data_IF_999849643997
#
_entry.id   IF_999849643997
#
_cell.length_a   1.000
_cell.length_b   1.000
_cell.length_c   1.000
_cell.angle_alpha   90.00
_cell.angle_beta   90.00
_cell.angle_gamma   90.00
#
_symmetry.space_group_name_H-M   'P 1'
#
loop_
_entity.id
_entity.type
_entity.pdbx_description
1 polymer ?
#
# COMPACT_ATOMS: atom_id res chain seq x y z
N UNK A 1 -47.48 30.24 -67.65
CA UNK A 1 -47.43 28.87 -66.83
C UNK A 1 -46.08 28.71 -65.84
N UNK A 2 -45.80 29.14 -65.14
CA UNK A 2 -44.71 29.16 -64.77
C UNK A 2 -45.11 28.06 -63.24
N UNK A 3 -44.11 26.96 -62.96
CA UNK A 3 -44.17 25.80 -62.34
C UNK A 3 -42.98 26.35 -61.25
N UNK A 4 -43.88 26.70 -59.88
CA UNK A 4 -42.68 27.13 -58.80
C UNK A 4 -42.51 25.65 -58.11
N UNK A 5 -40.95 25.05 -58.36
CA UNK A 5 -40.92 24.01 -57.53
C UNK A 5 -39.80 24.62 -55.96
N UNK A 6 -41.02 23.86 -55.24
CA UNK A 6 -40.74 24.06 -53.73
C UNK A 6 -39.69 23.44 -53.68
N UNK A 7 -38.53 23.31 -52.95
CA UNK A 7 -37.16 22.95 -52.65
C UNK A 7 -37.54 22.58 -51.29
N UNK A 8 -38.33 21.29 -50.82
CA UNK A 8 -37.99 20.47 -49.59
C UNK A 8 -36.58 20.65 -48.99
N UNK A 9 -36.83 21.66 -47.99
CA UNK A 9 -35.79 22.02 -46.69
C UNK A 9 -35.37 20.32 -46.14
N UNK A 10 -34.82 19.62 -45.90
CA UNK A 10 -34.32 18.66 -45.20
C UNK A 10 -34.35 19.50 -43.74
N UNK A 11 -34.93 19.05 -42.86
CA UNK A 11 -35.10 18.87 -41.57
C UNK A 11 -34.34 18.19 -41.03
N UNK A 12 -33.10 19.28 -40.68
CA UNK A 12 -32.18 18.62 -39.91
C UNK A 12 -32.29 17.85 -38.76
N UNK A 13 -32.05 16.70 -38.27
CA UNK A 13 -32.83 16.00 -36.85
C UNK A 13 -32.04 16.76 -35.67
N UNK A 14 -32.42 17.67 -35.27
CA UNK A 14 -31.42 18.45 -34.13
C UNK A 14 -31.01 17.64 -33.05
N UNK A 15 -32.23 17.03 -32.43
CA UNK A 15 -31.91 15.90 -31.90
C UNK A 15 -31.02 14.58 -31.71
N UNK A 16 -30.57 14.22 -32.87
CA UNK A 16 -29.36 13.30 -33.51
C UNK A 16 -28.19 14.27 -33.24
N UNK A 17 -28.09 15.14 -33.42
CA UNK A 17 -26.82 15.60 -33.15
C UNK A 17 -26.55 16.65 -31.79
N UNK A 18 -27.63 16.76 -31.00
CA UNK A 18 -27.57 17.02 -29.80
C UNK A 18 -26.96 15.64 -29.10
N UNK A 19 -27.73 14.35 -29.09
CA UNK A 19 -27.33 13.34 -28.47
C UNK A 19 -26.05 13.08 -29.16
N UNK A 20 -25.28 13.01 -30.26
CA UNK A 20 -24.00 12.60 -30.27
C UNK A 20 -23.01 13.50 -29.89
N UNK A 21 -23.13 15.04 -29.86
CA UNK A 21 -22.71 15.76 -28.68
C UNK A 21 -22.49 15.31 -27.19
N UNK A 22 -23.11 14.99 -26.79
CA UNK A 22 -23.83 15.02 -25.41
C UNK A 22 -23.09 13.09 -25.51
N UNK A 23 -23.38 12.53 -25.87
CA UNK A 23 -21.96 10.60 -25.97
C UNK A 23 -20.70 11.45 -26.07
N UNK A 24 -20.42 12.36 -26.91
CA UNK A 24 -18.82 12.66 -27.16
C UNK A 24 -18.36 13.47 -26.13
N UNK A 25 -18.64 14.37 -25.21
CA UNK A 25 -18.71 14.53 -23.84
C UNK A 25 -18.71 13.85 -22.93
N UNK A 26 -19.08 13.06 -23.13
CA UNK A 26 -19.41 11.96 -21.77
C UNK A 26 -18.01 10.94 -22.23
N UNK A 27 -17.64 10.64 -23.31
CA UNK A 27 -16.58 10.31 -23.66
C UNK A 27 -15.53 10.48 -23.37
N UNK A 28 -14.83 11.98 -23.86
CA UNK A 28 -14.19 12.81 -23.08
C UNK A 28 -14.16 12.81 -21.76
N UNK A 29 -15.54 12.81 -21.01
CA UNK A 29 -15.05 13.06 -19.11
C UNK A 29 -14.73 11.76 -18.41
N UNK A 30 -14.89 10.28 -19.49
CA UNK A 30 -14.03 8.74 -19.25
C UNK A 30 -12.52 9.03 -19.65
N UNK A 31 -12.38 9.60 -20.41
CA UNK A 31 -11.04 9.36 -21.13
C UNK A 31 -10.07 10.16 -20.33
N UNK A 32 -10.43 11.13 -19.74
CA UNK A 32 -9.75 12.14 -18.57
C UNK A 32 -9.85 11.71 -17.56
N UNK A 33 -10.76 11.05 -16.94
CA UNK A 33 -10.79 10.25 -15.68
C UNK A 33 -9.83 8.88 -15.83
N UNK A 34 -9.89 8.13 -16.84
CA UNK A 34 -8.75 6.99 -17.25
C UNK A 34 -7.20 7.62 -16.97
N UNK A 35 -7.23 8.62 -18.34
CA UNK A 35 -5.37 9.20 -18.12
C UNK A 35 -5.14 9.84 -16.35
N UNK A 36 -6.13 10.05 -15.95
CA UNK A 36 -5.75 10.92 -14.34
C UNK A 36 -5.63 9.59 -13.38
N UNK A 37 -5.86 8.45 -13.61
CA UNK A 37 -6.04 7.47 -12.85
C UNK A 37 -4.37 6.86 -13.00
N UNK A 38 -4.61 6.47 -14.69
CA UNK A 38 -3.13 5.86 -14.81
C UNK A 38 -2.04 6.84 -14.63
N UNK A 39 -1.96 8.11 -14.70
CA UNK A 39 -0.93 9.14 -14.16
C UNK A 39 -0.77 9.30 -12.93
N UNK A 40 -1.90 9.26 -11.71
CA UNK A 40 -1.81 8.87 -10.12
C UNK A 40 -0.98 7.42 -10.19
N UNK A 41 -1.43 6.56 -10.52
CA UNK A 41 -0.58 5.55 -10.29
C UNK A 41 0.31 5.63 -10.66
N UNK A 42 1.01 5.81 -11.88
CA UNK A 42 2.30 5.72 -12.28
C UNK A 42 2.95 6.88 -11.24
N UNK A 43 2.44 8.23 -10.98
CA UNK A 43 3.07 8.70 -10.12
C UNK A 43 4.06 8.65 -8.61
N UNK A 44 2.76 7.91 -8.29
CA UNK A 44 3.10 6.80 -6.89
C UNK A 44 4.05 6.30 -7.64
N UNK A 45 4.04 5.25 -8.25
CA UNK A 45 4.93 4.37 -8.67
C UNK A 45 6.38 4.49 -8.70
N UNK A 46 6.31 5.40 -9.62
CA UNK A 46 7.93 6.68 -9.88
C UNK A 46 8.09 7.00 -8.08
N UNK A 47 7.42 7.72 -7.15
CA UNK A 47 7.98 8.19 -6.36
C UNK A 47 8.20 7.09 -5.40
N UNK A 48 7.37 5.77 -5.24
CA UNK A 48 8.06 4.71 -4.55
C UNK A 48 9.50 4.44 -5.22
N UNK A 49 9.71 4.02 -6.47
CA UNK A 49 10.98 3.59 -6.85
C UNK A 49 12.23 4.87 -6.67
N UNK A 50 11.88 6.21 -6.73
CA UNK A 50 12.98 6.91 -6.31
C UNK A 50 13.06 7.13 -4.52
N UNK A 51 12.55 6.76 -4.18
CA UNK A 51 12.51 6.27 -2.28
C UNK A 51 13.73 4.94 -2.05
N UNK A 52 12.97 4.26 -2.78
CA UNK A 52 13.75 3.12 -2.45
C UNK A 52 15.15 2.91 -3.52
N UNK A 53 15.47 3.37 -4.42
CA UNK A 53 16.52 3.38 -5.02
C UNK A 53 17.56 4.64 -4.18
N UNK A 54 16.81 5.61 -3.42
CA UNK A 54 17.86 6.52 -2.42
C UNK A 54 18.46 5.94 -1.39
N UNK A 55 17.91 4.61 -1.18
CA UNK A 55 18.34 4.02 0.33
C UNK A 55 19.34 2.60 -0.08
N UNK A 56 19.36 2.00 -1.11
CA UNK A 56 20.41 0.73 -1.36
C UNK A 56 21.63 1.69 -1.42
N UNK A 57 22.44 0.42 -0.71
CA UNK A 57 24.21 0.34 -0.80
C UNK A 57 23.88 -1.51 -1.90
N UNK A 58 24.36 -1.18 -3.17
CA UNK A 58 24.39 -1.47 -4.37
C UNK A 58 24.93 -2.98 -3.44
N UNK A 59 24.63 -4.12 -3.45
CA UNK A 59 25.71 -5.48 -3.50
C UNK A 59 25.31 -6.61 -4.89
N UNK A 60 26.34 -6.89 -5.49
CA UNK A 60 26.39 -7.70 -6.52
C UNK A 60 25.11 -8.93 -6.04
N UNK A 61 25.28 -9.51 -4.83
CA UNK A 61 24.40 -10.65 -4.38
C UNK A 61 23.45 -11.09 -4.31
N UNK A 62 22.83 -9.79 -3.56
CA UNK A 62 21.31 -9.60 -2.87
C UNK A 62 21.10 -8.70 -3.58
N UNK A 63 19.73 -8.08 -3.70
CA UNK A 63 19.17 -7.00 -3.99
C UNK A 63 17.41 -6.57 -3.38
N UNK A 64 17.19 -5.85 -3.63
CA UNK A 64 15.68 -5.85 -3.28
C UNK A 64 15.03 -5.32 -4.53
N UNK A 65 14.52 -6.63 -4.89
CA UNK A 65 13.25 -6.80 -6.30
C UNK A 65 12.22 -5.44 -6.30
N UNK A 66 11.43 -5.92 -5.02
CA UNK A 66 10.16 -4.95 -5.19
C UNK A 66 9.85 -4.54 -4.27
N UNK A 67 9.19 -4.30 -3.69
CA UNK A 67 7.75 -3.83 -2.77
C UNK A 67 6.91 -3.79 -2.86
N UNK A 68 5.69 -4.51 -2.36
CA UNK A 68 4.29 -4.02 -2.71
C UNK A 68 3.59 -4.01 -1.34
N UNK A 69 3.18 -2.81 -1.81
CA UNK A 69 1.82 -1.88 -0.23
C UNK A 69 0.41 -2.40 -0.66
N UNK A 70 -0.30 -2.84 0.48
CA UNK A 70 -1.65 -2.80 0.47
C UNK A 70 -1.99 -1.98 1.61
N UNK A 71 -2.65 -1.27 1.30
CA UNK A 71 -3.67 -0.32 2.66
C UNK A 71 -4.66 -0.06 2.34
N UNK A 72 -5.49 0.03 3.43
CA UNK A 72 -6.49 -0.46 4.37
C UNK A 72 -6.85 0.16 5.59
N UNK A 73 -7.93 0.76 6.12
CA UNK A 73 -8.31 0.76 7.41
C UNK A 73 -9.43 0.15 8.10
N UNK A 74 -9.84 0.34 9.28
CA UNK A 74 -10.84 0.00 10.35
C UNK A 74 -10.89 0.78 11.07
N UNK A 75 -12.00 0.63 11.79
CA UNK A 75 -12.57 1.44 13.08
C UNK A 75 -13.27 0.65 14.10
N UNK A 76 -13.31 0.94 14.88
CA UNK A 76 -14.20 0.93 16.48
C UNK A 76 -14.92 1.88 16.64
N UNK A 77 -16.21 1.82 17.06
CA UNK A 77 -17.04 2.72 17.00
C UNK A 77 -17.74 2.90 18.50
N UNK A 78 -18.36 4.26 19.32
CA UNK A 78 -19.21 4.52 19.98
C UNK A 78 -20.12 5.06 20.09
N UNK A 79 -21.29 5.18 19.90
CA UNK A 79 -22.17 6.12 20.07
C UNK A 79 -22.23 6.67 21.44
N UNK A 80 -22.40 8.36 21.73
CA UNK A 80 -22.26 8.76 23.09
C UNK A 80 -23.69 9.52 23.06
N UNK A 81 -24.43 9.90 22.22
CA UNK A 81 -26.14 10.47 22.24
C UNK A 81 -26.63 9.56 20.79
N UNK A 82 -27.73 10.38 20.26
CA UNK A 82 -28.38 10.32 19.02
C UNK A 82 -27.90 10.30 17.77
N UNK A 83 -27.07 9.67 17.17
CA UNK A 83 -26.70 9.85 15.93
C UNK A 83 -25.56 10.46 16.38
N UNK A 84 -24.60 10.68 17.23
CA UNK A 84 -23.53 11.51 17.39
C UNK A 84 -22.44 9.87 18.03
N UNK A 85 -20.87 10.04 17.14
CA UNK A 85 -20.46 8.43 17.74
C UNK A 85 -19.33 8.96 17.71
N UNK A 86 -18.24 8.34 18.81
CA UNK A 86 -16.82 8.06 18.78
C UNK A 86 -15.98 7.39 17.96
N UNK A 87 -14.92 7.67 17.12
CA UNK A 87 -14.74 6.44 16.15
C UNK A 87 -13.31 6.47 16.57
N UNK A 88 -12.46 5.71 16.88
CA UNK A 88 -11.17 4.89 16.56
C UNK A 88 -11.05 3.82 15.80
N UNK A 89 -10.25 5.44 14.67
CA UNK A 89 -9.55 4.42 13.22
C UNK A 89 -8.11 3.69 13.86
N UNK A 90 -7.86 3.03 12.90
CA UNK A 90 -6.76 2.14 12.61
C UNK A 90 -6.52 2.13 10.90
N UNK A 91 -5.22 3.14 10.86
CA UNK A 91 -4.79 2.70 9.38
C UNK A 91 -3.64 1.71 9.21
N UNK A 92 -3.55 0.85 8.53
CA UNK A 92 -2.59 -0.49 8.44
C UNK A 92 -2.41 -0.36 6.81
N UNK A 93 -0.96 -0.68 6.57
CA UNK A 93 -0.38 -1.08 5.68
C UNK A 93 0.48 -2.19 5.74
N UNK A 94 0.25 -2.97 4.83
CA UNK A 94 0.85 -4.51 5.10
C UNK A 94 2.03 -4.16 3.55
N UNK A 95 3.14 -4.97 3.87
CA UNK A 95 4.22 -4.54 3.28
C UNK A 95 4.95 -5.81 2.56
N UNK A 96 5.12 -5.94 1.41
CA UNK A 96 5.43 -7.41 1.01
C UNK A 96 6.86 -7.06 0.12
N UNK A 97 7.92 -7.43 1.08
CA UNK A 97 9.04 -7.09 0.60
C UNK A 97 10.16 -8.03 -0.34
N UNK A 98 10.36 -8.44 -1.63
CA UNK A 98 11.39 -9.21 -2.46
C UNK A 98 12.36 -9.18 -2.40
N UNK A 99 13.22 -9.87 -1.68
CA UNK A 99 14.59 -10.07 -2.07
C UNK A 99 15.04 -10.93 -2.90
N UNK A 100 15.93 -10.28 -4.16
CA UNK A 100 16.00 -11.12 -4.96
C UNK A 100 17.94 -11.50 -4.71
N UNK A 101 18.12 -13.25 -5.11
CA UNK A 101 19.73 -13.01 -4.94
C UNK A 101 20.21 -13.46 -6.51
N UNK A 102 21.12 -12.43 -6.94
CA UNK A 102 21.58 -11.89 -8.53
C UNK A 102 22.81 -13.45 -8.76
N UNK A 103 22.78 -14.06 -8.13
CA UNK A 103 23.86 -15.24 -8.58
C UNK A 103 23.08 -16.01 -9.04
N UNK A 104 24.04 -16.13 -10.57
CA UNK A 104 23.71 -17.29 -11.53
C UNK A 104 23.28 -18.54 -11.15
N UNK A 105 24.14 -19.10 -10.08
CA UNK A 105 24.16 -20.53 -9.63
C UNK A 105 23.95 -20.37 -8.07
N UNK A 106 22.49 -21.17 -7.68
CA UNK A 106 21.82 -21.11 -6.39
C UNK A 106 22.43 -22.03 -5.74
N UNK A 107 23.65 -22.67 -5.76
CA UNK A 107 24.43 -23.66 -4.79
C UNK A 107 26.18 -23.20 -4.31
N UNK A 108 25.67 -21.57 -4.74
CA UNK A 108 27.32 -21.32 -3.78
C UNK A 108 26.59 -20.78 -2.31
N UNK A 109 27.40 -21.11 -1.57
CA UNK A 109 26.97 -20.96 0.12
C UNK A 109 27.31 -18.46 0.01
N UNK A 110 27.99 -18.12 -1.05
CA UNK A 110 27.75 -16.74 -1.25
C UNK A 110 26.37 -16.31 -1.04
N UNK A 111 25.60 -17.52 -1.70
CA UNK A 111 24.16 -17.00 -1.93
C UNK A 111 23.08 -17.34 -0.81
N UNK A 112 23.33 -17.87 0.01
CA UNK A 112 22.37 -18.65 0.81
C UNK A 112 22.26 -17.66 2.20
N UNK A 113 21.33 -17.62 2.89
CA UNK A 113 21.02 -16.55 3.62
C UNK A 113 21.36 -17.23 4.92
N UNK A 114 22.49 -17.15 6.35
CA UNK A 114 22.83 -17.50 7.09
C UNK A 114 21.76 -16.73 8.34
N UNK A 115 21.52 -15.24 8.27
CA UNK A 115 21.31 -14.47 9.18
C UNK A 115 20.20 -13.48 8.38
N UNK A 116 18.95 -13.33 8.88
CA UNK A 116 18.20 -11.98 8.24
C UNK A 116 17.21 -11.74 9.64
N UNK A 117 17.70 -10.09 9.99
CA UNK A 117 16.94 -9.11 10.37
C UNK A 117 17.29 -8.06 10.27
N UNK A 118 15.46 -7.44 10.83
CA UNK A 118 15.34 -6.05 10.71
C UNK A 118 15.54 -5.04 11.90
N UNK A 119 15.61 -3.62 12.08
CA UNK A 119 16.56 -2.85 13.27
C UNK A 119 16.03 -1.57 12.40
N UNK A 120 16.78 -0.60 13.31
CA UNK A 120 16.49 0.98 12.94
C UNK A 120 15.34 1.59 12.58
N UNK A 121 14.41 0.87 12.83
CA UNK A 121 12.89 1.07 12.75
C UNK A 121 12.57 2.35 13.23
N UNK A 122 12.33 3.81 12.47
CA UNK A 122 12.46 5.49 12.66
C UNK A 122 10.61 5.15 11.66
N UNK A 123 9.71 6.37 12.41
CA UNK A 123 8.62 7.38 11.98
C UNK A 123 9.19 8.54 11.42
N UNK A 124 8.72 9.11 10.48
CA UNK A 124 9.45 10.56 10.60
C UNK A 124 8.67 11.10 9.12
N UNK A 125 7.70 11.90 9.49
CA UNK A 125 7.19 12.61 10.89
C UNK A 125 6.26 12.22 11.51
N UNK A 126 6.71 11.81 12.80
CA UNK A 126 5.29 11.40 13.71
C UNK A 126 3.72 12.27 13.29
N UNK A 127 2.99 11.31 13.17
CA UNK A 127 1.82 11.98 12.62
C UNK A 127 1.28 12.34 14.12
N UNK A 128 0.47 13.73 13.62
CA UNK A 128 -0.49 14.22 14.91
C UNK A 128 -1.22 13.25 15.50
N UNK A 129 -2.04 12.85 14.70
CA UNK A 129 -2.98 11.58 15.22
C UNK A 129 -2.31 10.26 14.66
N UNK A 130 -2.88 9.53 15.79
CA UNK A 130 -2.69 8.25 16.14
C UNK A 130 -0.92 7.38 16.97
N UNK A 131 -0.64 6.49 16.40
CA UNK A 131 0.47 5.76 17.21
C UNK A 131 1.22 4.97 16.25
N UNK A 132 2.25 5.47 15.66
CA UNK A 132 2.54 4.22 14.40
C UNK A 132 3.73 3.27 14.83
N UNK A 133 3.11 2.03 14.77
CA UNK A 133 3.85 0.93 14.77
C UNK A 133 3.68 -0.06 13.69
N UNK A 134 5.03 -0.75 13.85
CA UNK A 134 5.83 -1.71 13.05
C UNK A 134 5.35 -3.22 13.16
N UNK A 135 4.52 -4.27 12.48
CA UNK A 135 4.05 -5.71 12.94
C UNK A 135 4.84 -6.61 12.44
N UNK A 136 5.18 -7.66 12.75
CA UNK A 136 5.37 -9.19 11.62
C UNK A 136 4.12 -9.32 11.22
N UNK A 137 3.97 -10.17 10.23
CA UNK A 137 2.72 -10.54 9.37
C UNK A 137 3.19 -11.40 8.57
N UNK A 138 2.25 -12.81 8.86
CA UNK A 138 2.86 -13.48 8.38
C UNK A 138 2.10 -13.76 6.84
N UNK A 139 2.87 -14.04 5.56
CA UNK A 139 2.24 -13.77 4.21
C UNK A 139 0.83 -14.57 4.33
N UNK A 140 0.22 -15.20 4.81
CA UNK A 140 -0.92 -15.96 4.45
C UNK A 140 -1.93 -14.92 4.98
N UNK A 141 -1.65 -13.91 6.22
CA UNK A 141 -2.62 -12.91 6.51
C UNK A 141 -1.83 -11.74 5.76
N UNK A 142 -1.54 -11.59 4.90
CA UNK A 142 -1.36 -10.38 3.58
C UNK A 142 -2.60 -9.66 3.23
N UNK A 143 -3.24 -8.70 3.35
CA UNK A 143 -4.28 -8.02 3.62
C UNK A 143 -5.47 -7.99 4.27
N UNK A 144 -5.01 -8.60 5.51
CA UNK A 144 -6.24 -8.83 6.40
C UNK A 144 -5.84 -8.27 7.93
N UNK A 145 -6.03 -6.77 8.34
CA UNK A 145 -6.42 -6.11 9.48
C UNK A 145 -6.18 -7.54 10.91
N UNK A 146 -5.18 -7.58 11.73
CA UNK A 146 -4.72 -8.46 12.33
C UNK A 146 -3.67 -8.08 13.49
N UNK A 147 -3.97 -7.56 14.24
CA UNK A 147 -2.93 -6.75 15.43
C UNK A 147 -2.79 -8.05 16.39
N UNK A 148 -1.77 -8.40 16.68
CA UNK A 148 -1.35 -9.40 17.84
C UNK A 148 -0.04 -8.84 18.27
N UNK A 149 -0.30 -8.33 20.15
CA UNK A 149 0.84 -7.92 20.66
C UNK A 149 1.78 -8.50 20.58
N UNK A 150 2.06 -10.06 20.21
CA UNK A 150 3.34 -10.74 20.10
C UNK A 150 3.60 -10.69 18.75
N UNK A 151 3.47 -10.03 18.08
CA UNK A 151 4.08 -9.37 16.46
C UNK A 151 4.66 -8.23 16.67
N UNK A 152 4.37 -7.19 17.95
CA UNK A 152 4.95 -5.69 17.52
C UNK A 152 6.38 -5.96 17.07
N UNK A 153 7.23 -5.19 16.63
CA UNK A 153 8.53 -5.13 16.37
C UNK A 153 8.72 -3.74 17.03
N UNK A 154 9.61 -4.33 18.36
CA UNK A 154 10.13 -2.80 19.15
C UNK A 154 11.26 -2.36 18.45
N UNK A 155 11.93 -3.20 18.59
CA UNK A 155 13.54 -2.89 18.57
C UNK A 155 14.40 -3.24 17.34
N UNK A 156 14.43 -4.53 16.74
CA UNK A 156 14.54 -5.47 15.98
C UNK A 156 13.98 -6.58 16.22
N UNK A 157 13.79 -7.24 14.65
CA UNK A 157 12.90 -8.30 14.08
C UNK A 157 13.54 -9.61 13.44
N UNK A 158 14.46 -10.28 14.04
CA UNK A 158 14.66 -11.80 13.45
C UNK A 158 14.24 -12.22 12.79
N UNK A 159 14.73 -12.73 12.02
CA UNK A 159 13.65 -14.08 10.65
C UNK A 159 14.37 -15.38 10.75
N UNK A 160 13.97 -16.19 11.20
CA UNK A 160 13.91 -17.61 10.75
C UNK A 160 14.20 -18.24 9.45
N UNK A 161 15.86 -18.93 9.39
CA UNK A 161 15.71 -19.06 7.99
C UNK A 161 15.68 -20.13 7.60
N UNK A 162 14.72 -20.79 6.64
CA UNK A 162 14.10 -22.17 6.28
C UNK A 162 14.38 -22.59 5.18
N UNK A 163 14.90 -23.46 5.01
CA UNK A 163 16.20 -23.85 3.27
C UNK A 163 15.15 -24.93 3.29
N UNK A 164 14.07 -25.40 4.08
CA UNK A 164 13.42 -27.03 3.64
C UNK A 164 11.72 -26.83 3.19
N UNK A 165 11.22 -27.56 2.51
CA UNK A 165 9.97 -27.52 2.11
C UNK A 165 8.72 -27.86 3.68
N UNK A 166 9.61 -27.06 4.50
CA UNK A 166 8.84 -27.15 6.02
C UNK A 166 7.32 -26.44 5.92
N UNK A 167 6.23 -27.18 6.54
CA UNK A 167 5.46 -26.31 6.73
C UNK A 167 5.15 -24.99 7.01
N UNK A 168 4.30 -23.93 6.15
CA UNK A 168 4.36 -22.34 6.84
C UNK A 168 3.90 -22.24 8.61
N UNK A 169 4.91 -21.41 9.13
CA UNK A 169 5.30 -20.97 10.51
C UNK A 169 4.54 -20.22 10.64
N UNK A 170 3.24 -19.77 11.09
CA UNK A 170 2.74 -18.35 10.75
C UNK A 170 2.75 -17.71 12.14
N UNK A 171 3.46 -18.31 13.21
CA UNK A 171 3.15 -17.37 14.62
C UNK A 171 4.90 -17.41 14.63
N UNK A 172 5.46 -17.35 13.88
CA UNK A 172 7.30 -16.93 14.14
C UNK A 172 8.00 -16.39 12.59
N UNK A 173 8.44 -15.14 12.98
CA UNK A 173 9.03 -14.59 11.97
C UNK A 173 9.53 -15.54 10.75
N UNK A 174 9.50 -15.99 9.69
CA UNK A 174 9.89 -17.06 8.77
C UNK A 174 10.65 -16.58 7.35
N UNK A 175 11.50 -16.35 6.98
CA UNK A 175 11.78 -16.58 5.94
C UNK A 175 12.63 -17.97 4.72
N UNK A 176 11.88 -17.66 3.96
CA UNK A 176 12.08 -19.36 3.12
C UNK A 176 12.57 -18.75 1.96
N UNK A 177 14.05 -19.05 1.84
CA UNK A 177 14.95 -18.94 0.70
C UNK A 177 14.54 -19.49 -0.55
N UNK A 178 14.30 -20.99 -0.48
CA UNK A 178 13.75 -21.70 -1.61
C UNK A 178 12.83 -21.52 -2.05
N UNK A 179 11.69 -20.56 -1.70
CA UNK A 179 10.24 -20.46 -2.29
C UNK A 179 10.15 -18.98 -2.69
N UNK A 180 11.12 -18.23 -2.82
CA UNK A 180 11.17 -16.88 -2.99
C UNK A 180 10.11 -15.13 -2.15
N UNK A 181 9.61 -16.37 -0.52
CA UNK A 181 8.81 -15.53 0.01
C UNK A 181 8.94 -14.12 0.33
N UNK A 182 8.53 -13.15 0.26
CA UNK A 182 8.85 -11.87 0.92
C UNK A 182 8.89 -11.82 1.72
N UNK A 183 9.85 -10.52 2.73
CA UNK A 183 9.59 -10.18 3.98
C UNK A 183 8.58 -10.05 4.09
N UNK A 184 7.41 -9.96 5.23
CA UNK A 184 6.00 -9.41 5.36
C UNK A 184 6.36 -8.59 6.74
N UNK A 185 5.46 -7.50 6.60
CA UNK A 185 5.21 -6.36 7.77
C UNK A 185 3.78 -6.10 7.60
N UNK A 186 3.33 -5.41 8.68
CA UNK A 186 2.28 -4.97 8.63
C UNK A 186 3.02 -3.15 9.46
N UNK A 187 2.77 -2.19 8.60
CA UNK A 187 2.50 -0.81 9.59
C UNK A 187 1.43 -0.67 9.87
N UNK A 188 1.09 -0.12 11.29
CA UNK A 188 0.12 0.45 11.87
C UNK A 188 -0.20 1.57 12.41
N UNK A 189 -1.14 2.67 11.99
CA UNK A 189 -1.02 4.00 12.60
C UNK A 189 -2.37 4.11 13.60
N UNK A 190 -2.09 3.40 15.01
CA UNK A 190 -3.45 2.88 15.79
C UNK A 190 -3.88 4.61 16.62
N UNK A 191 -5.32 3.94 16.98
CA UNK A 191 -5.43 5.03 17.98
C UNK A 191 -6.18 6.74 17.14
N UNK A 192 -6.27 6.33 15.95
CA UNK A 192 -6.60 7.98 15.33
C UNK A 192 -8.05 8.08 15.48
N UNK A 193 -8.39 8.70 16.97
CA UNK A 193 -9.42 9.33 17.56
C UNK A 193 -10.30 10.54 16.40
N UNK A 194 -11.24 9.99 15.94
CA UNK A 194 -12.39 11.09 15.65
C UNK A 194 -13.73 11.65 16.86
N UNK A 195 -13.88 12.72 17.21
CA UNK A 195 -14.98 12.72 18.26
C UNK A 195 -16.26 13.19 17.49
N UNK A 196 -17.45 13.47 18.23
CA UNK A 196 -18.42 13.83 18.13
C UNK A 196 -18.89 13.74 15.97
N UNK A 197 -19.03 12.50 15.51
CA UNK A 197 -19.13 12.33 14.31
C UNK A 197 -20.59 12.44 14.13
N UNK A 198 -21.50 12.63 13.26
CA UNK A 198 -22.63 12.78 12.92
C UNK A 198 -22.73 11.65 11.99
N UNK A 199 -23.24 10.46 12.10
CA UNK A 199 -23.68 9.31 10.74
C UNK A 199 -25.16 9.15 11.13
N UNK A 200 -25.72 9.19 9.64
CA UNK A 200 -27.23 8.92 9.52
C UNK A 200 -27.47 7.67 9.95
N UNK A 201 -28.74 7.62 10.69
CA UNK A 201 -29.82 6.60 11.12
C UNK A 201 -29.53 5.13 10.25
N UNK A 202 -28.69 4.30 10.31
CA UNK A 202 -28.81 2.96 9.83
C UNK A 202 -27.31 3.16 8.53
N UNK A 203 -26.56 3.95 8.83
CA UNK A 203 -24.75 4.06 8.41
C UNK A 203 -24.08 3.05 8.98
N UNK A 204 -24.05 1.95 8.54
CA UNK A 204 -23.04 0.97 9.11
C UNK A 204 -21.67 2.11 9.04
N UNK A 205 -20.50 1.56 10.29
CA UNK A 205 -19.02 1.49 9.40
C UNK A 205 -18.49 0.73 8.92
N UNK A 206 -18.75 0.37 8.01
CA UNK A 206 -18.40 -0.69 7.00
C UNK A 206 -17.08 0.09 6.27
N UNK A 207 -16.25 -0.76 5.96
CA UNK A 207 -14.30 -0.27 5.53
C UNK A 207 -15.13 -0.57 3.73
N UNK A 208 -15.32 0.72 3.19
CA UNK A 208 -16.02 0.73 2.13
C UNK A 208 -15.10 1.79 1.21
N UNK A 209 -13.91 1.99 1.60
CA UNK A 209 -12.89 2.73 1.12
C UNK A 209 -13.23 4.11 1.37
N UNK A 210 -14.55 5.18 2.54
CA UNK A 210 -14.44 6.53 2.69
C UNK A 210 -14.72 6.40 3.91
N UNK A 211 -14.00 5.64 4.41
CA UNK A 211 -13.69 5.36 6.25
C UNK A 211 -13.20 6.53 6.69
N UNK A 212 -11.98 7.09 5.72
CA UNK A 212 -10.92 8.45 6.77
C UNK A 212 -11.93 9.62 6.11
N UNK A 213 -12.64 9.77 5.04
CA UNK A 213 -13.60 10.61 4.51
C UNK A 213 -14.60 11.15 5.88
N UNK A 214 -15.17 10.18 6.13
CA UNK A 214 -16.79 9.90 6.89
C UNK A 214 -16.22 10.37 8.07
N UNK A 215 -14.91 10.39 8.62
CA UNK A 215 -14.70 10.27 10.16
C UNK A 215 -13.67 11.82 9.93
N UNK A 216 -13.63 12.77 8.46
CA UNK A 216 -13.18 13.99 8.72
C UNK A 216 -11.87 14.07 9.49
N UNK A 217 -11.39 13.22 8.99
CA UNK A 217 -9.60 12.96 9.55
C UNK A 217 -8.91 13.72 8.48
N UNK A 218 -7.97 14.61 8.35
CA UNK A 218 -7.12 15.20 7.43
C UNK A 218 -6.13 14.33 7.26
N UNK A 219 -5.79 13.68 6.24
CA UNK A 219 -4.84 13.10 5.67
C UNK A 219 -3.49 13.41 6.01
N UNK A 220 -2.80 14.60 6.41
CA UNK A 220 -1.85 15.49 6.50
C UNK A 220 -1.81 15.01 8.59
N UNK A 221 -2.94 14.71 9.21
CA UNK A 221 -2.73 14.52 10.29
C UNK A 221 -2.33 13.42 10.88
N UNK A 222 -1.81 12.38 9.79
CA UNK A 222 -1.37 10.77 9.75
C UNK A 222 -0.30 10.31 9.02
N UNK A 223 0.02 11.51 8.55
CA UNK A 223 1.37 10.96 7.43
C UNK A 223 2.19 10.80 7.96
N UNK A 224 3.05 10.42 7.50
CA UNK A 224 4.53 9.51 7.96
C UNK A 224 5.11 8.40 7.09
N UNK A 225 6.49 8.74 7.13
CA UNK A 225 7.21 7.76 6.44
C UNK A 225 7.88 6.94 7.97
N UNK A 226 8.07 5.62 7.28
CA UNK A 226 8.75 4.65 7.60
C UNK A 226 10.31 4.19 7.10
N UNK A 227 11.20 4.79 8.09
CA UNK A 227 12.25 3.64 7.49
C UNK A 227 12.94 2.65 8.31
N UNK A 228 13.99 1.78 8.01
CA UNK A 228 14.33 0.25 8.74
C UNK A 228 15.36 0.03 7.83
N UNK A 229 16.38 -0.55 8.51
CA UNK A 229 17.32 -1.52 7.94
C UNK A 229 16.79 -3.09 7.74
N UNK A 230 16.91 -3.44 6.57
CA UNK A 230 17.08 -5.21 6.96
C UNK A 230 18.65 -5.59 6.32
N UNK A 231 18.98 -6.33 7.57
CA UNK A 231 20.30 -6.75 7.66
C UNK A 231 20.76 -8.08 7.25
N UNK A 232 21.53 -8.63 6.16
CA UNK A 232 21.13 -10.08 5.99
C UNK A 232 23.21 -10.49 5.68
N UNK A 233 23.36 -11.70 6.50
CA UNK A 233 24.89 -12.37 6.65
C UNK A 233 23.95 -13.41 5.74
N UNK A 234 25.25 -13.87 5.02
CA UNK A 234 25.49 -14.84 3.90
C UNK A 234 26.25 -15.71 4.80
N UNK A 235 26.16 -17.37 4.40
CA UNK A 235 26.80 -18.16 5.26
C UNK A 235 28.47 -18.11 4.32
N UNK A 236 29.22 -16.84 4.34
CA UNK A 236 30.64 -16.64 4.03
C UNK A 236 31.07 -15.51 4.88
N UNK A 237 30.08 -15.07 6.20
CA UNK A 237 29.97 -13.97 6.90
C UNK A 237 30.00 -12.98 6.38
N UNK A 238 29.55 -12.20 5.00
CA UNK A 238 29.75 -11.31 4.19
C UNK A 238 28.62 -10.79 4.44
N UNK A 239 28.44 -9.39 5.03
CA UNK A 239 26.99 -8.58 5.78
C UNK A 239 26.28 -7.43 4.74
N UNK A 240 25.75 -7.52 4.59
CA UNK A 240 25.17 -6.55 3.70
C UNK A 240 23.36 -5.96 4.28
N UNK A 241 23.58 -4.77 4.20
CA UNK A 241 22.65 -4.14 5.02
C UNK A 241 21.97 -2.87 4.25
N UNK A 242 20.64 -2.59 4.01
CA UNK A 242 19.42 -2.57 2.89
C UNK A 242 18.56 -1.68 3.64
N UNK A 243 18.91 0.04 3.45
CA UNK A 243 18.39 0.93 3.90
C UNK A 243 17.04 0.88 2.90
N UNK A 244 15.81 1.00 4.05
CA UNK A 244 14.16 1.30 3.71
C UNK A 244 13.79 2.37 4.20
N UNK A 245 13.57 3.21 3.28
CA UNK A 245 12.69 4.44 3.31
C UNK A 245 11.57 5.13 2.16
N UNK A 246 10.51 5.23 2.62
CA UNK A 246 9.08 5.37 2.00
C UNK A 246 8.06 5.82 2.68
N UNK A 247 7.44 6.80 2.35
CA UNK A 247 5.99 7.27 2.87
C UNK A 247 4.74 6.25 2.83
N UNK A 248 4.58 6.07 4.30
CA UNK A 248 3.13 5.01 4.01
C UNK A 248 1.88 5.95 3.27
N UNK A 249 1.13 4.88 2.01
CA UNK A 249 -0.25 5.26 1.34
C UNK A 249 -1.03 6.19 2.28
N UNK A 250 -1.50 7.32 1.52
CA UNK A 250 -2.78 7.78 3.01
C UNK A 250 -4.17 7.34 1.91
N UNK A 251 -4.06 7.00 0.71
CA UNK A 251 -5.39 6.63 0.12
C UNK A 251 -6.46 5.89 0.99
N UNK A 252 -7.43 6.83 1.15
CA UNK A 252 -8.91 6.21 1.38
C UNK A 252 -9.05 5.13 0.93
N UNK A 253 -8.64 4.12 0.32
CA UNK A 253 -9.37 3.18 -0.14
C UNK A 253 -8.65 1.56 0.20
N UNK A 254 -9.85 1.12 0.26
CA UNK A 254 -9.78 -0.28 0.97
C UNK A 254 -8.81 -0.84 0.39
N UNK A 255 -8.44 -0.68 -0.72
CA UNK A 255 -7.70 -1.60 -1.91
C UNK A 255 -6.72 -0.84 -2.85
N UNK A 256 -5.57 -0.44 -2.02
CA UNK A 256 -4.67 0.22 -2.57
C UNK A 256 -2.96 -0.15 -2.54
N UNK A 257 -3.25 -1.11 -3.92
CA UNK A 257 -1.66 -1.95 -3.88
C UNK A 257 -0.56 -0.89 -4.98
N UNK A 258 0.34 -0.71 -4.12
CA UNK A 258 1.63 -0.23 -4.74
C UNK A 258 2.64 -0.72 -4.98
N UNK A 259 3.27 -1.11 -6.28
CA UNK A 259 4.41 -1.81 -6.53
C UNK A 259 5.63 -0.79 -7.05
N UNK A 260 6.69 -0.93 -6.35
CA UNK A 260 7.76 -0.21 -7.02
C UNK A 260 9.19 -1.36 -7.01
N UNK A 261 9.64 -1.15 -8.62
CA UNK A 261 11.05 -1.97 -8.87
C UNK A 261 11.80 -1.52 -9.08
N UNK A 262 13.02 -1.73 -8.16
CA UNK A 262 13.98 -1.48 -8.02
C UNK A 262 15.00 -1.79 -9.26
N UNK A 263 15.00 -0.82 -10.23
CA UNK A 263 15.82 -0.72 -11.48
C UNK A 263 17.22 -0.60 -11.18
N UNK A 264 18.03 -2.24 -11.85
CA UNK A 264 19.05 -2.22 -11.63
C UNK A 264 20.00 -1.24 -12.31
#
# INVERSE_FOLDING_TARGET
MFSRTRKKRKKVNINKQIIFLIIVFIAIIILCLLINLIYTKHKAKTNLESDLLSSNDYSDTFSIDKIVLYSSANATSNETSRNLWNINVYQFTDMAIYLNNNSESSLSNKNTIKELYIDNIKYSPLPEKGTPELYYKAIVNFGIPSLKDENLVQDKLNFKIINSKDTLDTNTASFYETCQTPITLQFVNKDIKANAIILNTGEALVFDGSLLSKTNIALNNIKTSISFNINLTNNLDEKYVYNVNFEIPLEDNEHSIYEGNIKK
#
